data_IF_068950834265
#
_entry.id   IF_068950834265
#
_cell.length_a   1.000
_cell.length_b   1.000
_cell.length_c   1.000
_cell.angle_alpha   90.00
_cell.angle_beta   90.00
_cell.angle_gamma   90.00
#
_symmetry.space_group_name_H-M   'P 1'
#
loop_
_entity.id
_entity.type
_entity.pdbx_description
1 polymer ?
#
# COMPACT_ATOMS: atom_id res chain seq x y z
N UNK A 1 -10.27 1.92 -15.19
CA UNK A 1 -11.71 2.34 -14.83
C UNK A 1 -11.08 2.88 -13.91
N UNK A 2 -11.54 2.25 -13.00
CA UNK A 2 -11.68 3.20 -10.84
C UNK A 2 -9.85 3.73 -10.73
N UNK A 3 -8.81 3.60 -11.95
CA UNK A 3 -7.68 4.11 -11.40
C UNK A 3 -7.48 5.70 -11.71
N UNK A 4 -8.23 6.28 -12.65
CA UNK A 4 -8.31 7.43 -13.01
C UNK A 4 -9.15 8.27 -12.04
N UNK A 5 -10.26 7.75 -11.61
CA UNK A 5 -11.13 8.35 -10.43
C UNK A 5 -10.58 8.51 -8.96
N UNK A 6 -9.12 8.26 -9.38
CA UNK A 6 -8.37 8.56 -8.20
C UNK A 6 -7.01 9.22 -8.86
N UNK A 7 -7.87 9.93 -9.48
CA UNK A 7 -6.33 11.33 -9.87
C UNK A 7 -7.19 12.40 -8.60
N UNK A 8 -5.74 13.31 -8.18
CA UNK A 8 -5.88 14.29 -7.32
C UNK A 8 -6.23 15.59 -7.32
N UNK A 9 -7.78 15.68 -7.98
CA UNK A 9 -8.16 16.88 -8.45
C UNK A 9 -8.86 17.52 -6.92
N UNK A 10 -8.98 16.66 -6.07
CA UNK A 10 -9.68 17.56 -4.63
C UNK A 10 -8.10 17.66 -3.81
N UNK A 11 -7.53 16.96 -3.64
CA UNK A 11 -6.70 17.23 -2.97
C UNK A 11 -5.84 18.44 -3.53
N UNK A 12 -5.07 19.46 -2.78
CA UNK A 12 -4.53 20.77 -3.52
C UNK A 12 -2.83 20.20 -3.48
N UNK A 13 -2.49 18.69 -3.95
CA UNK A 13 -1.44 17.67 -4.70
C UNK A 13 -0.28 18.89 -5.54
N UNK A 14 -0.78 19.63 -6.05
CA UNK A 14 -0.02 20.85 -6.90
C UNK A 14 1.65 20.38 -7.41
N UNK A 15 2.14 19.50 -6.61
CA UNK A 15 3.49 19.15 -6.17
C UNK A 15 3.74 17.93 -5.75
N UNK A 16 2.77 17.10 -5.96
CA UNK A 16 2.97 15.23 -5.83
C UNK A 16 4.04 15.00 -6.72
N UNK A 17 4.94 14.42 -6.74
CA UNK A 17 5.69 13.89 -6.70
C UNK A 17 5.62 12.53 -7.59
N UNK A 18 5.55 12.63 -9.35
CA UNK A 18 5.36 10.66 -9.25
C UNK A 18 6.48 10.13 -9.16
N UNK A 19 6.17 9.06 -8.17
CA UNK A 19 7.42 8.17 -8.19
C UNK A 19 7.08 7.03 -8.56
N UNK A 20 7.05 7.00 -9.63
CA UNK A 20 6.53 5.63 -10.31
C UNK A 20 8.25 4.70 -10.48
N UNK A 21 9.29 5.87 -10.55
CA UNK A 21 10.48 5.07 -10.47
C UNK A 21 10.44 4.14 -9.29
N UNK A 22 9.72 4.42 -8.31
CA UNK A 22 10.32 3.61 -7.32
C UNK A 22 10.05 2.26 -6.91
N UNK A 23 11.17 1.17 -7.34
CA UNK A 23 11.02 -0.27 -7.39
C UNK A 23 10.15 -1.26 -6.23
N UNK A 24 9.59 -1.78 -7.41
CA UNK A 24 8.69 -2.73 -5.90
C UNK A 24 9.33 -4.10 -4.99
N UNK A 25 11.06 -3.41 -4.97
CA UNK A 25 11.96 -4.46 -4.14
C UNK A 25 12.95 -3.22 -3.74
N UNK A 26 13.13 -3.54 -2.07
CA UNK A 26 13.89 -2.72 -1.23
C UNK A 26 14.61 -3.45 -0.33
N UNK A 27 16.03 -2.98 -0.16
CA UNK A 27 17.18 -3.47 0.24
C UNK A 27 16.88 -4.03 1.84
N UNK A 28 17.57 -5.41 1.72
CA UNK A 28 16.98 -5.63 3.53
C UNK A 28 17.29 -4.47 4.53
N UNK A 29 18.49 -4.02 4.58
CA UNK A 29 18.82 -3.13 5.33
C UNK A 29 18.15 -2.19 5.72
N UNK A 30 17.60 -1.28 4.64
CA UNK A 30 16.17 -0.15 4.80
C UNK A 30 14.71 -0.65 4.89
N UNK A 31 14.41 -1.80 5.14
CA UNK A 31 13.09 -2.69 5.47
C UNK A 31 13.20 -3.01 7.00
N UNK A 32 14.48 -3.32 7.43
CA UNK A 32 15.08 -3.44 8.99
C UNK A 32 15.15 -1.90 9.71
N UNK A 33 15.82 -0.97 8.82
CA UNK A 33 15.52 0.17 9.72
C UNK A 33 14.28 0.94 9.72
N UNK A 34 13.52 0.62 9.09
CA UNK A 34 12.11 1.07 8.70
C UNK A 34 11.03 0.05 9.97
N UNK A 35 11.68 -0.89 10.82
CA UNK A 35 11.33 -1.62 11.51
C UNK A 35 10.03 -2.95 11.10
N UNK A 36 10.08 -3.08 9.92
CA UNK A 36 9.02 -3.68 9.00
C UNK A 36 9.17 -5.38 9.17
N UNK A 37 10.55 -5.49 10.13
CA UNK A 37 10.68 -6.96 9.66
C UNK A 37 10.34 -7.06 11.17
N UNK A 38 10.04 -6.29 12.27
CA UNK A 38 10.02 -6.10 13.69
C UNK A 38 8.55 -6.45 13.83
N UNK A 39 8.15 -5.55 12.77
CA UNK A 39 6.76 -5.60 13.00
C UNK A 39 5.61 -5.81 12.41
N UNK A 40 5.88 -6.47 11.17
CA UNK A 40 5.15 -7.72 10.34
C UNK A 40 5.77 -8.61 9.13
N UNK A 41 6.79 -9.54 10.06
CA UNK A 41 7.67 -10.32 9.58
C UNK A 41 6.80 -11.41 8.96
N UNK A 42 5.62 -11.35 9.21
CA UNK A 42 4.90 -12.48 8.01
C UNK A 42 4.37 -12.34 7.20
N UNK A 43 4.69 -11.25 6.60
CA UNK A 43 4.23 -10.31 5.00
C UNK A 43 5.36 -10.33 4.30
N UNK A 44 6.72 -11.18 5.25
CA UNK A 44 8.17 -10.63 4.22
C UNK A 44 8.22 -11.21 3.13
N UNK A 45 8.23 -10.90 2.12
CA UNK A 45 8.32 -11.79 0.61
C UNK A 45 10.05 -11.34 0.17
N UNK A 46 10.83 -13.01 -0.20
CA UNK A 46 12.23 -12.01 -0.81
C UNK A 46 11.89 -12.60 -2.34
N UNK A 47 12.81 -11.92 -2.87
CA UNK A 47 13.06 -12.53 -4.12
C UNK A 47 14.45 -13.22 -4.28
N UNK A 48 14.35 -14.00 -5.01
CA UNK A 48 15.63 -15.08 -5.31
C UNK A 48 15.77 -15.34 -6.79
N UNK A 49 17.11 -15.85 -7.21
CA UNK A 49 17.79 -15.52 -8.27
C UNK A 49 18.27 -17.03 -8.61
N UNK A 50 18.30 -17.50 -9.62
CA UNK A 50 19.15 -18.71 -10.39
C UNK A 50 20.66 -18.36 -10.39
N UNK A 51 21.24 -18.62 -10.32
CA UNK A 51 22.78 -18.40 -10.15
C UNK A 51 23.27 -18.11 -11.39
N UNK A 52 23.87 -16.78 -11.73
CA UNK A 52 23.82 -16.87 -13.25
C UNK A 52 25.70 -17.09 -13.75
N UNK A 53 25.46 -18.68 -13.85
CA UNK A 53 26.47 -19.51 -14.59
C UNK A 53 25.81 -20.51 -15.36
N UNK A 54 27.26 -21.25 -16.23
CA UNK A 54 26.51 -21.96 -17.34
C UNK A 54 26.25 -23.01 -16.80
N UNK A 55 26.79 -23.68 -15.33
CA UNK A 55 26.67 -25.03 -15.13
C UNK A 55 25.48 -25.07 -14.94
N UNK A 56 24.94 -23.99 -14.13
CA UNK A 56 23.30 -24.06 -13.57
C UNK A 56 22.77 -23.96 -15.15
N UNK A 57 22.64 -23.32 -15.88
CA UNK A 57 22.08 -23.15 -17.16
C UNK A 57 21.78 -24.43 -17.98
N UNK A 58 23.07 -25.08 -18.29
CA UNK A 58 23.19 -26.64 -18.17
C UNK A 58 22.14 -27.44 -17.75
N UNK A 59 22.21 -27.74 -16.24
CA UNK A 59 20.95 -28.19 -15.49
C UNK A 59 19.68 -28.27 -15.77
N UNK A 60 19.68 -26.96 -16.04
CA UNK A 60 17.87 -26.56 -16.55
C UNK A 60 17.36 -27.05 -17.90
N UNK A 61 18.51 -26.55 -18.89
CA UNK A 61 18.17 -27.03 -20.01
C UNK A 61 18.37 -28.56 -20.63
N UNK A 62 19.22 -29.15 -19.88
CA UNK A 62 19.59 -30.45 -20.16
C UNK A 62 18.92 -31.51 -19.69
N UNK A 63 17.67 -31.33 -18.67
CA UNK A 63 16.61 -31.99 -17.66
C UNK A 63 15.25 -32.16 -18.82
N UNK A 64 15.19 -33.64 -19.11
CA UNK A 64 13.73 -33.62 -19.81
C UNK A 64 12.42 -33.58 -19.13
N UNK A 65 12.85 -33.28 -18.05
CA UNK A 65 11.24 -32.80 -16.81
C UNK A 65 11.94 -32.06 -15.82
N UNK A 66 11.70 -30.53 -16.26
CA UNK A 66 12.29 -29.27 -14.87
C UNK A 66 11.44 -29.63 -13.52
N UNK A 67 10.36 -30.04 -13.74
CA UNK A 67 9.25 -29.82 -12.36
C UNK A 67 9.26 -30.78 -11.06
N UNK A 68 10.20 -32.10 -11.49
CA UNK A 68 9.96 -32.86 -10.58
C UNK A 68 10.83 -32.90 -9.12
N UNK A 69 11.88 -31.33 -8.98
CA UNK A 69 12.35 -31.54 -7.81
C UNK A 69 12.20 -29.90 -7.66
N UNK A 70 12.08 -29.23 -7.08
CA UNK A 70 12.29 -27.87 -6.38
C UNK A 70 13.08 -28.10 -5.71
N UNK A 71 13.47 -28.40 -4.64
CA UNK A 71 14.34 -28.24 -4.33
C UNK A 71 15.79 -28.17 -5.12
N UNK A 72 16.17 -29.21 -6.17
CA UNK A 72 17.28 -28.78 -6.88
C UNK A 72 17.44 -28.10 -7.47
N UNK A 73 16.36 -26.72 -7.75
CA UNK A 73 15.88 -25.61 -8.21
C UNK A 73 16.24 -24.76 -7.49
N UNK A 74 15.85 -24.95 -6.19
CA UNK A 74 16.43 -23.83 -4.94
C UNK A 74 17.73 -23.63 -4.84
N UNK A 75 18.56 -25.05 -4.83
CA UNK A 75 19.61 -24.80 -4.49
C UNK A 75 20.68 -24.65 -5.86
N UNK A 76 20.26 -24.37 -6.86
CA UNK A 76 20.81 -23.55 -7.69
C UNK A 76 20.62 -22.30 -7.67
N UNK A 77 19.64 -21.44 -6.56
CA UNK A 77 19.16 -20.20 -6.64
C UNK A 77 20.57 -19.32 -5.73
N UNK A 78 20.36 -18.21 -5.63
CA UNK A 78 21.36 -17.27 -5.01
C UNK A 78 20.49 -16.97 -3.83
N UNK A 79 21.14 -16.68 -2.69
CA UNK A 79 20.85 -15.90 -1.31
C UNK A 79 19.98 -14.65 -1.90
N UNK A 80 18.74 -14.68 -1.13
CA UNK A 80 18.02 -12.94 -1.13
C UNK A 80 18.50 -12.02 -0.54
N UNK A 81 18.73 -10.94 -1.61
CA UNK A 81 19.46 -10.08 -1.71
C UNK A 81 18.36 -8.78 -1.37
N UNK A 82 16.60 -9.33 -1.83
CA UNK A 82 15.65 -8.00 -1.82
C UNK A 82 14.61 -8.42 -1.04
N UNK A 83 13.78 -7.62 -0.48
CA UNK A 83 12.75 -7.70 0.18
C UNK A 83 11.76 -7.39 -0.97
N UNK A 84 10.83 -8.28 -1.08
CA UNK A 84 9.55 -7.47 -2.07
C UNK A 84 8.89 -6.44 -0.92
N UNK A 85 8.26 -5.23 -1.29
CA UNK A 85 7.39 -4.35 -0.63
C UNK A 85 5.85 -4.99 -0.68
N UNK A 86 5.68 -4.70 0.62
CA UNK A 86 4.37 -4.75 1.23
C UNK A 86 3.60 -3.53 1.23
N UNK A 87 4.32 -2.93 0.68
CA UNK A 87 3.01 -1.47 0.97
C UNK A 87 3.86 -0.91 -0.04
N UNK A 88 3.31 0.12 -1.12
CA UNK A 88 3.88 1.80 -2.38
C UNK A 88 4.53 2.17 -1.18
N UNK A 89 4.25 2.98 -0.31
CA UNK A 89 4.76 3.84 0.73
C UNK A 89 5.88 3.44 0.98
N UNK A 90 7.05 2.25 1.03
CA UNK A 90 7.77 1.54 1.49
C UNK A 90 8.83 2.14 1.43
N UNK A 91 9.25 2.58 -0.11
CA UNK A 91 10.30 3.02 -0.69
C UNK A 91 10.54 4.76 -0.28
N UNK A 92 9.56 5.32 -0.32
CA UNK A 92 9.27 6.62 -0.01
C UNK A 92 10.66 7.26 1.20
N UNK A 93 10.36 6.56 1.87
CA UNK A 93 11.16 6.87 3.25
C UNK A 93 12.74 7.05 3.06
N UNK A 94 13.26 5.61 2.84
CA UNK A 94 14.54 5.18 2.95
C UNK A 94 15.31 6.73 1.39
N UNK A 95 14.14 6.91 0.41
CA UNK A 95 14.67 7.94 -0.68
C UNK A 95 14.63 9.33 0.06
N UNK A 96 14.22 9.46 0.86
CA UNK A 96 14.11 10.69 2.01
C UNK A 96 15.37 10.85 3.39
N UNK A 97 16.25 9.94 3.05
CA UNK A 97 17.23 9.75 4.17
C UNK A 97 17.98 11.09 4.11
N UNK A 98 17.85 11.67 5.24
CA UNK A 98 18.91 12.61 5.69
C UNK A 98 18.26 13.72 4.92
N UNK A 99 17.37 13.62 4.72
CA UNK A 99 16.27 15.32 3.72
C UNK A 99 16.03 15.32 4.89
N UNK A 100 16.02 17.22 4.80
CA UNK A 100 15.99 18.60 5.54
C UNK A 100 14.80 18.98 4.92
N UNK A 101 13.47 19.53 4.99
CA UNK A 101 12.35 19.98 4.61
C UNK A 101 12.68 21.42 4.76
N UNK A 102 12.12 22.28 4.19
CA UNK A 102 11.97 24.00 4.56
C UNK A 102 11.00 23.96 5.18
N UNK A 103 11.10 25.36 5.88
CA UNK A 103 9.85 25.63 6.67
C UNK A 103 8.24 25.27 6.33
N UNK A 104 7.33 24.95 6.66
CA UNK A 104 6.24 24.89 6.05
C UNK A 104 6.25 23.64 5.01
N UNK A 105 7.19 23.46 4.45
CA UNK A 105 7.03 22.43 3.72
C UNK A 105 6.58 21.27 3.58
N UNK A 106 5.32 20.93 2.83
CA UNK A 106 4.91 19.15 2.59
C UNK A 106 5.46 18.87 1.35
N UNK A 107 6.05 17.70 1.83
CA UNK A 107 6.40 16.38 0.15
C UNK A 107 5.26 15.80 0.18
N UNK A 108 4.77 15.68 -0.61
CA UNK A 108 3.68 14.62 -1.89
C UNK A 108 3.65 13.71 -2.28
N UNK A 109 3.91 12.63 -2.11
CA UNK A 109 4.28 11.64 -3.44
C UNK A 109 2.74 10.84 -3.40
N UNK A 110 2.40 10.82 -4.94
CA UNK A 110 1.96 9.48 -5.60
C UNK A 110 2.52 8.66 -5.86
N UNK A 111 2.33 7.15 -5.35
CA UNK A 111 3.08 5.63 -5.35
C UNK A 111 1.84 4.82 -6.12
N UNK A 112 2.03 4.29 -6.96
CA UNK A 112 1.41 3.37 -7.69
C UNK A 112 1.89 1.89 -8.01
N UNK A 113 1.98 0.73 -7.99
CA UNK A 113 2.04 -0.31 -8.09
C UNK A 113 1.64 -1.83 -7.11
N UNK A 114 2.87 -3.17 -8.06
CA UNK A 114 2.32 -3.69 -7.18
C UNK A 114 2.75 -3.88 -5.51
N UNK A 115 2.03 -4.43 -4.72
CA UNK A 115 2.43 -5.17 -3.52
C UNK A 115 2.51 -6.53 -2.77
N UNK A 116 3.45 -7.05 -2.33
CA UNK A 116 3.40 -8.43 -2.07
C UNK A 116 3.80 -9.00 -0.67
N UNK A 117 2.39 -9.55 -0.70
CA UNK A 117 2.30 -9.85 1.44
C UNK A 117 1.67 -11.87 1.38
N UNK A 118 2.75 -12.44 1.89
CA UNK A 118 2.40 -13.22 2.19
C UNK A 118 1.33 -13.55 3.55
N UNK A 119 0.14 -14.03 2.67
CA UNK A 119 -0.80 -14.49 2.98
C UNK A 119 -1.47 -16.23 3.18
N UNK A 120 -0.50 -16.74 3.08
CA UNK A 120 -0.61 -18.21 3.11
C UNK A 120 -1.53 -19.13 3.16
N UNK A 121 -2.50 -19.66 3.86
CA UNK A 121 -3.61 -19.82 4.00
C UNK A 121 -4.88 -18.93 3.82
N UNK A 122 -4.58 -17.43 4.05
CA UNK A 122 -5.53 -16.54 4.34
C UNK A 122 -5.80 -15.99 2.89
N UNK A 123 -5.56 -16.60 1.36
CA UNK A 123 -6.07 -15.93 0.40
C UNK A 123 -7.34 -16.33 0.41
N UNK A 124 -8.25 -15.33 -0.75
CA UNK A 124 -9.44 -15.53 -0.53
C UNK A 124 -9.75 -14.07 -1.44
N UNK A 125 -9.96 -15.06 -2.40
CA UNK A 125 -10.56 -14.64 -3.83
C UNK A 125 -9.91 -12.90 -4.53
N UNK A 126 -10.65 -12.18 -4.86
CA UNK A 126 -9.88 -10.79 -4.94
C UNK A 126 -9.58 -10.07 -3.74
N UNK A 127 -10.51 -10.42 -2.35
CA UNK A 127 -10.18 -9.59 -1.07
C UNK A 127 -9.05 -9.89 -0.55
N UNK A 128 -8.43 -10.70 -1.03
CA UNK A 128 -6.52 -11.10 -0.23
C UNK A 128 -5.94 -11.99 -1.28
N UNK A 129 -4.73 -11.39 -1.64
CA UNK A 129 -3.83 -11.68 -2.55
C UNK A 129 -2.48 -11.59 -1.65
N UNK A 130 -1.77 -12.78 -2.13
CA UNK A 130 -0.12 -12.53 -2.41
C UNK A 130 0.40 -11.18 -2.78
N UNK A 131 0.24 -11.11 -4.10
CA UNK A 131 0.06 -9.97 -5.08
C UNK A 131 -0.94 -8.69 -5.63
N UNK A 132 -0.64 -7.95 -5.21
CA UNK A 132 -1.62 -6.86 -5.74
C UNK A 132 -1.56 -5.48 -6.03
N UNK A 133 -2.04 -4.65 -6.62
CA UNK A 133 -1.85 -3.47 -6.91
C UNK A 133 -2.40 -2.36 -5.48
N UNK A 134 -1.34 -1.34 -5.32
CA UNK A 134 -1.73 -0.25 -4.67
C UNK A 134 -1.34 0.66 -5.27
N UNK A 135 -2.30 1.99 -4.94
CA UNK A 135 -2.21 3.33 -5.49
C UNK A 135 -1.90 4.29 -4.07
N UNK A 136 -1.26 5.25 -3.16
CA UNK A 136 -0.97 5.65 -2.05
C UNK A 136 -0.72 6.90 -2.05
N UNK A 137 -1.06 7.84 -1.18
CA UNK A 137 -0.99 9.33 -1.64
C UNK A 137 0.68 9.01 0.11
N UNK A 138 1.41 9.23 -0.20
CA UNK A 138 2.23 9.90 1.20
C UNK A 138 2.41 11.17 1.40
N UNK A 139 2.32 11.65 2.65
CA UNK A 139 2.93 13.13 2.91
C UNK A 139 3.80 12.81 4.30
N UNK A 140 4.75 14.25 3.97
CA UNK A 140 5.68 14.30 5.01
C UNK A 140 6.03 15.69 5.20
N UNK A 141 5.77 16.62 6.61
CA UNK A 141 5.66 17.54 6.89
C UNK A 141 5.74 17.72 8.15
N UNK A 142 5.22 19.03 8.37
CA UNK A 142 4.90 19.27 9.97
C UNK A 142 3.38 18.69 10.25
N UNK A 143 3.63 18.26 11.56
CA UNK A 143 2.16 17.67 11.82
C UNK A 143 1.06 18.40 11.67
N UNK A 144 0.68 20.10 11.98
CA UNK A 144 -0.46 20.23 11.66
C UNK A 144 -0.81 20.49 9.88
N UNK A 145 -0.04 20.53 9.16
CA UNK A 145 0.23 20.41 7.67
C UNK A 145 -0.87 18.81 7.44
N UNK A 146 -0.02 17.81 8.27
CA UNK A 146 -0.02 16.70 7.51
C UNK A 146 -1.70 16.53 8.17
N UNK A 147 -2.59 16.75 9.02
CA UNK A 147 -3.76 17.12 9.61
C UNK A 147 -4.87 17.58 8.75
N UNK A 148 -4.45 18.72 7.56
CA UNK A 148 -5.00 18.93 7.09
C UNK A 148 -5.07 18.17 5.74
N UNK A 149 -3.99 17.24 5.48
CA UNK A 149 -4.24 16.15 4.34
C UNK A 149 -4.71 14.88 4.51
N UNK A 150 -5.08 14.39 5.88
CA UNK A 150 -5.43 13.87 6.12
C UNK A 150 -6.82 13.57 6.54
N UNK A 151 -7.49 14.74 6.39
CA UNK A 151 -8.60 15.64 6.51
C UNK A 151 -9.56 15.67 5.15
N UNK A 152 -8.84 16.07 4.23
CA UNK A 152 -9.12 15.94 2.91
C UNK A 152 -8.96 14.46 2.22
N UNK A 153 -8.60 14.00 2.25
CA UNK A 153 -8.56 12.11 2.13
C UNK A 153 -9.28 11.87 2.55
N UNK A 154 -9.84 11.69 4.00
CA UNK A 154 -11.16 11.39 4.28
C UNK A 154 -12.42 11.49 3.66
N UNK A 155 -12.83 12.92 3.22
CA UNK A 155 -13.67 13.77 2.48
C UNK A 155 -13.49 13.03 0.98
N UNK A 156 -12.37 13.19 0.38
CA UNK A 156 -12.17 12.57 -0.68
C UNK A 156 -12.82 11.07 -0.60
N UNK A 157 -12.55 10.16 0.13
CA UNK A 157 -13.25 8.43 0.44
C UNK A 157 -14.86 8.95 0.43
N UNK A 158 -15.49 10.01 1.69
CA UNK A 158 -16.83 9.75 1.78
C UNK A 158 -17.60 10.17 0.35
N UNK A 159 -16.53 11.24 -0.52
CA UNK A 159 -17.41 11.97 -1.82
C UNK A 159 -17.54 10.38 -2.12
N UNK A 160 -16.43 9.46 -3.04
CA UNK A 160 -16.55 8.50 -3.80
C UNK A 160 -17.62 7.56 -3.32
N UNK A 161 -17.93 7.18 -1.92
CA UNK A 161 -18.50 6.02 -1.45
C UNK A 161 -19.99 6.58 -1.56
N UNK A 162 -20.17 8.20 -0.97
CA UNK A 162 -21.45 8.46 -1.69
C UNK A 162 -21.88 8.70 -2.88
N UNK A 163 -21.18 8.76 -4.23
CA UNK A 163 -21.66 8.96 -5.20
C UNK A 163 -21.97 7.84 -6.07
N UNK A 164 -21.20 7.20 -5.56
CA UNK A 164 -21.33 5.38 -6.07
C UNK A 164 -22.11 4.82 -5.31
N UNK A 165 -23.07 5.50 -4.07
CA UNK A 165 -24.04 4.68 -3.44
C UNK A 165 -23.35 3.30 -2.74
N UNK A 166 -21.84 3.17 -2.13
CA UNK A 166 -21.78 1.88 -1.55
C UNK A 166 -22.05 1.71 -0.20
N UNK A 167 -22.23 0.68 -0.07
CA UNK A 167 -22.71 0.17 1.27
C UNK A 167 -21.03 -0.01 2.02
N UNK A 168 -20.53 1.04 3.07
CA UNK A 168 -19.47 0.88 3.29
C UNK A 168 -19.61 1.13 4.94
N UNK A 169 -18.55 1.53 5.82
CA UNK A 169 -18.27 1.87 7.19
C UNK A 169 -17.43 2.19 7.47
N UNK A 170 -16.60 2.59 8.05
CA UNK A 170 -15.35 3.42 8.61
C UNK A 170 -15.19 3.28 9.64
N UNK A 171 -13.84 2.53 10.42
CA UNK A 171 -13.84 1.96 11.67
C UNK A 171 -12.57 2.40 11.89
N UNK A 172 -12.12 2.69 13.39
CA UNK A 172 -10.48 2.62 13.54
C UNK A 172 -10.07 0.81 13.43
N UNK A 173 -8.82 1.29 12.62
CA UNK A 173 -8.02 -0.39 12.46
C UNK A 173 -6.80 -0.37 13.06
N UNK A 174 -6.59 -1.39 13.29
CA UNK A 174 -4.92 -2.03 13.90
C UNK A 174 -4.34 -2.79 12.65
N UNK A 175 -3.09 -1.98 12.63
CA UNK A 175 -2.17 -3.83 11.90
C UNK A 175 -2.11 -4.90 12.82
N UNK A 176 -2.06 -5.99 11.59
CA UNK A 176 -1.39 -7.46 12.23
C UNK A 176 -0.17 -7.10 12.88
N UNK A 177 0.33 -6.57 14.39
CA UNK A 177 1.21 -6.79 14.52
C UNK A 177 1.84 -8.28 15.26
N UNK A 178 3.06 -8.67 14.84
CA UNK A 178 3.64 -9.62 15.32
C UNK A 178 4.99 -9.60 16.47
N UNK A 179 5.04 -7.91 16.68
CA UNK A 179 5.97 -7.46 17.60
C UNK A 179 5.64 -8.20 19.45
N UNK A 180 6.92 -8.50 19.86
CA UNK A 180 6.74 -8.46 21.27
C UNK A 180 5.93 -7.85 22.19
N UNK A 181 5.77 -6.33 21.45
CA UNK A 181 5.09 -5.40 22.08
C UNK A 181 3.54 -4.75 21.74
N UNK A 182 2.95 -5.90 21.03
CA UNK A 182 2.14 -5.65 19.76
C UNK A 182 0.77 -5.26 20.48
N UNK A 183 0.77 -5.45 21.61
CA UNK A 183 -0.51 -4.85 22.63
C UNK A 183 -0.65 -3.83 22.99
N UNK A 184 1.01 -2.91 23.07
CA UNK A 184 1.34 -1.33 23.37
C UNK A 184 1.25 -0.99 21.83
N UNK A 185 1.53 -1.43 21.01
CA UNK A 185 1.10 -0.69 19.58
C UNK A 185 -0.09 -0.68 19.45
N UNK A 186 -0.58 -1.46 19.24
CA UNK A 186 -2.34 -1.34 19.21
C UNK A 186 -2.84 -0.72 19.73
N UNK A 187 -2.22 -0.57 20.72
CA UNK A 187 -3.17 0.77 21.90
C UNK A 187 -3.03 1.90 21.68
N UNK A 188 -1.32 2.02 20.79
CA UNK A 188 -1.44 3.83 21.13
C UNK A 188 -2.25 3.72 19.09
N UNK A 189 -2.43 3.26 18.74
CA UNK A 189 -2.89 2.97 16.93
C UNK A 189 -4.79 3.30 17.87
N UNK A 190 -5.21 2.81 18.31
CA UNK A 190 -6.12 2.70 18.72
C UNK A 190 -6.66 4.30 19.27
N UNK A 191 -6.11 4.99 20.49
CA UNK A 191 -6.18 6.15 21.19
C UNK A 191 -6.07 6.88 20.39
N UNK A 192 -4.69 6.85 19.59
CA UNK A 192 -4.63 7.72 18.32
C UNK A 192 -5.26 8.11 17.62
N UNK A 193 -6.09 7.06 16.84
CA UNK A 193 -6.63 7.65 15.95
C UNK A 193 -5.56 7.48 14.45
N UNK A 194 -5.26 7.08 14.28
CA UNK A 194 -3.76 6.83 13.85
C UNK A 194 -4.07 5.87 12.46
N UNK A 195 -4.95 4.96 12.25
CA UNK A 195 -5.53 4.39 11.34
C UNK A 195 -7.18 4.53 11.33
N UNK A 196 -6.94 4.85 10.54
CA UNK A 196 -8.82 4.37 9.46
C UNK A 196 -9.35 3.75 8.71
N UNK A 197 -9.53 2.41 8.76
CA UNK A 197 -9.79 1.58 7.08
C UNK A 197 -11.52 1.95 7.28
N UNK A 198 -11.95 2.17 5.17
CA UNK A 198 -12.75 2.50 4.77
C UNK A 198 -13.15 0.46 4.57
N UNK A 199 -14.25 0.08 4.64
CA UNK A 199 -14.90 -1.23 4.74
C UNK A 199 -15.83 -0.85 3.42
N UNK A 200 -16.08 -2.03 2.67
CA UNK A 200 -17.39 -1.93 1.68
C UNK A 200 -17.50 -3.25 1.58
N UNK A 201 -18.65 -3.49 1.66
CA UNK A 201 -19.62 -4.67 1.10
C UNK A 201 -19.50 -5.31 0.36
N UNK A 202 -19.31 -6.65 0.46
CA UNK A 202 -19.74 -7.53 -0.56
C UNK A 202 -21.09 -8.31 -0.15
N UNK A 203 -22.01 -8.30 -0.94
CA UNK A 203 -23.13 -8.92 -0.59
C UNK A 203 -23.39 -10.17 -0.18
N UNK A 204 -22.73 -10.95 -0.86
CA UNK A 204 -22.98 -12.26 -1.24
C UNK A 204 -22.56 -12.81 0.08
N UNK A 205 -21.52 -12.42 0.40
CA UNK A 205 -21.35 -12.88 2.12
C UNK A 205 -21.47 -12.56 3.26
N UNK A 206 -22.24 -11.14 2.79
CA UNK A 206 -22.00 -10.07 3.85
C UNK A 206 -21.15 -10.11 4.68
N UNK A 207 -19.63 -9.25 4.17
CA UNK A 207 -18.51 -9.28 5.07
C UNK A 207 -18.34 -8.02 3.91
N UNK A 208 -17.46 -7.36 5.18
CA UNK A 208 -17.16 -5.79 4.84
C UNK A 208 -15.40 -6.06 5.13
N UNK A 209 -15.08 -6.05 3.43
CA UNK A 209 -13.57 -5.56 3.44
C UNK A 209 -12.74 -4.61 3.97
N UNK A 210 -11.37 -4.67 3.71
CA UNK A 210 -10.93 -3.19 3.81
C UNK A 210 -9.96 -2.68 2.25
N UNK A 211 -10.97 -1.48 1.90
CA UNK A 211 -10.48 -1.12 0.41
C UNK A 211 -9.43 0.05 0.82
N UNK A 212 -9.82 0.78 1.13
CA UNK A 212 -9.14 2.39 1.56
C UNK A 212 -8.46 2.24 3.19
N UNK A 213 -7.31 2.71 3.17
CA UNK A 213 -6.81 3.27 4.29
C UNK A 213 -6.49 4.46 4.71
N UNK A 214 -6.47 5.20 5.52
CA UNK A 214 -5.84 6.80 6.17
C UNK A 214 -4.77 6.33 7.23
N UNK A 215 -3.79 6.47 7.50
CA UNK A 215 -2.34 6.45 8.10
C UNK A 215 -1.61 7.20 8.87
N UNK A 216 -1.58 8.09 9.93
CA UNK A 216 -0.99 9.12 10.41
C UNK A 216 0.04 8.38 11.30
N UNK A 217 1.38 8.24 10.88
CA UNK A 217 2.74 7.60 11.57
C UNK A 217 3.13 8.18 12.61
N UNK A 218 3.02 9.69 12.61
CA UNK A 218 3.47 10.89 13.03
C UNK A 218 5.09 10.75 12.29
N UNK A 219 6.00 10.48 13.76
CA UNK A 219 7.60 10.30 13.30
C UNK A 219 8.28 8.92 13.49
N UNK A 220 7.20 8.12 12.73
CA UNK A 220 7.85 6.51 13.04
C UNK A 220 8.63 6.68 11.95
N UNK A 221 8.42 6.88 11.06
CA UNK A 221 9.13 6.46 9.79
C UNK A 221 10.42 7.64 9.85
N UNK A 222 10.11 8.93 9.89
CA UNK A 222 10.86 10.17 10.38
C UNK A 222 12.44 9.93 11.09
N UNK A 223 12.41 9.24 12.01
CA UNK A 223 12.90 8.97 12.95
C UNK A 223 14.11 7.96 12.54
N UNK A 224 13.74 6.89 12.11
CA UNK A 224 14.73 5.95 11.28
C UNK A 224 15.57 6.25 10.08
N UNK A 225 15.11 7.22 9.66
CA UNK A 225 15.32 7.59 8.19
C UNK A 225 16.49 9.14 8.26
N UNK A 226 15.85 9.64 9.63
CA UNK A 226 16.25 11.04 10.10
C UNK A 226 15.83 12.40 8.93
N UNK A 227 14.75 12.57 8.59
CA UNK A 227 13.97 13.25 7.67
C UNK A 227 13.42 14.41 9.20
N UNK A 228 14.44 15.36 8.60
CA UNK A 228 13.47 16.65 9.88
C UNK A 228 13.84 17.64 8.97
N UNK A 229 13.20 18.65 9.20
CA UNK A 229 12.83 20.26 8.78
C UNK A 229 13.84 21.18 9.23
N UNK A 230 13.68 22.19 8.84
CA UNK A 230 15.35 23.55 8.81
C UNK A 230 15.49 23.57 10.61
N UNK A 231 14.30 23.40 11.44
CA UNK A 231 14.53 23.79 12.72
C UNK A 231 15.12 22.66 13.80
N UNK A 232 15.41 21.33 12.87
CA UNK A 232 16.24 19.91 13.67
C UNK A 232 15.06 19.23 14.24
N UNK A 233 13.94 19.60 14.04
CA UNK A 233 12.41 18.54 14.53
C UNK A 233 12.38 17.13 13.42
N UNK A 234 11.87 16.23 14.10
CA UNK A 234 11.33 14.88 12.70
C UNK A 234 10.32 15.62 12.46
N UNK A 235 10.37 15.32 11.05
CA UNK A 235 8.62 15.74 10.29
C UNK A 235 7.69 14.73 10.69
N UNK A 236 6.32 14.81 10.44
CA UNK A 236 5.68 13.85 10.74
C UNK A 236 5.15 12.87 9.23
N UNK A 237 5.00 11.77 9.13
CA UNK A 237 4.64 10.95 8.25
C UNK A 237 2.73 10.69 8.23
N UNK A 238 2.63 10.53 6.76
CA UNK A 238 0.82 10.38 6.60
C UNK A 238 1.10 9.42 5.43
N UNK A 239 -0.35 8.70 5.14
CA UNK A 239 -0.59 8.13 4.29
C UNK A 239 -1.82 7.81 3.81
N UNK A 240 -2.49 7.87 2.92
CA UNK A 240 -3.68 7.28 2.41
C UNK A 240 -3.62 6.29 1.19
N UNK A 241 -3.98 5.10 0.59
CA UNK A 241 -3.62 4.14 0.37
C UNK A 241 -5.01 2.93 -0.17
N UNK A 242 -5.34 3.03 -1.09
CA UNK A 242 -6.23 2.16 -2.21
C UNK A 242 -5.57 0.61 -2.51
N UNK A 243 -6.01 -0.57 -2.18
CA UNK A 243 -6.26 -1.40 -2.48
C UNK A 243 -7.00 -1.94 -3.82
N UNK A 244 -6.77 -2.13 -5.05
CA UNK A 244 -7.20 -1.72 -6.30
C UNK A 244 -8.24 -3.12 -6.26
N UNK A 245 -7.52 -4.03 -6.35
CA UNK A 245 -8.15 -5.17 -6.53
C UNK A 245 -9.51 -5.56 -5.85
N UNK A 246 -9.21 -5.30 -4.30
CA UNK A 246 -10.17 -5.08 -3.29
C UNK A 246 -11.16 -4.30 -3.52
N UNK A 247 -10.82 -2.41 -4.21
CA UNK A 247 -11.84 -1.80 -4.35
C UNK A 247 -12.96 -2.24 -5.91
N UNK A 248 -12.04 -2.54 -6.58
CA UNK A 248 -12.93 -3.39 -7.67
C UNK A 248 -13.74 -4.12 -7.72
N UNK A 249 -13.42 -5.17 -6.54
CA UNK A 249 -14.23 -6.34 -6.44
C UNK A 249 -15.69 -5.71 -5.66
N UNK A 250 -15.24 -5.12 -4.53
CA UNK A 250 -16.39 -4.53 -3.90
C UNK A 250 -17.33 -3.69 -4.25
N UNK A 251 -16.95 -2.47 -5.32
CA UNK A 251 -17.48 -2.22 -6.25
C UNK A 251 -18.50 -2.86 -7.27
N UNK A 252 -17.59 -4.05 -8.42
CA UNK A 252 -18.68 -4.66 -9.16
C UNK A 252 -19.82 -6.06 -8.11
N UNK A 253 -18.87 -6.57 -6.86
CA UNK A 253 -20.17 -6.80 -6.10
C UNK A 253 -21.24 -6.16 -5.88
N UNK A 254 -21.51 -4.66 -5.53
CA UNK A 254 -22.15 -3.91 -5.74
C UNK A 254 -23.51 -3.58 -6.94
N UNK A 255 -22.81 -2.90 -7.61
CA UNK A 255 -22.73 -2.83 -8.87
C UNK A 255 -23.42 -3.53 -9.71
N UNK A 256 -22.70 -4.64 -9.62
CA UNK A 256 -23.02 -5.90 -10.98
C UNK A 256 -21.67 -5.92 -12.20
N UNK A 257 -22.03 -6.73 -12.89
CA UNK A 257 -20.81 -6.42 -14.40
C UNK A 257 -21.56 -5.68 -15.35
N UNK A 258 -22.86 -5.67 -15.44
CA UNK A 258 -23.66 -5.00 -17.00
C UNK A 258 -23.42 -3.94 -16.98
N UNK A 259 -22.76 -2.89 -17.16
CA UNK A 259 -23.00 -1.30 -16.60
C UNK A 259 -24.10 -0.58 -17.25
N UNK A 260 -24.32 -1.23 -18.00
CA UNK A 260 -25.97 -0.77 -18.78
C UNK A 260 -27.08 -0.68 -17.17
N UNK A 261 -26.72 -1.38 -16.15
CA UNK A 261 -27.95 -1.64 -14.83
C UNK A 261 -27.05 -0.65 -13.91
N UNK A 262 -26.33 0.16 -14.38
CA UNK A 262 -25.71 1.27 -13.43
C UNK A 262 -27.07 2.06 -13.35
N UNK A 263 -26.65 2.49 -11.80
CA UNK A 263 -27.24 4.00 -11.65
C UNK A 263 -26.71 5.45 -12.86
N UNK A 264 -27.30 5.94 -13.24
CA UNK A 264 -26.85 7.19 -14.02
C UNK A 264 -25.76 8.09 -13.20
N UNK A 265 -25.73 8.38 -12.14
CA UNK A 265 -24.86 9.31 -11.37
C UNK A 265 -23.51 8.31 -11.31
N UNK A 266 -23.57 6.95 -10.83
CA UNK A 266 -22.22 6.37 -11.00
C UNK A 266 -21.60 6.06 -12.68
N UNK A 267 -22.87 6.01 -13.47
CA UNK A 267 -22.27 6.13 -14.98
C UNK A 267 -21.85 7.42 -15.28
N UNK A 268 -22.40 8.54 -14.95
CA UNK A 268 -21.98 9.80 -15.63
C UNK A 268 -20.74 10.19 -14.85
N UNK A 269 -20.28 10.11 -13.67
CA UNK A 269 -19.17 10.01 -12.47
C UNK A 269 -17.67 9.32 -13.32
N UNK A 270 -18.03 8.12 -13.81
CA UNK A 270 -17.07 7.30 -14.59
C UNK A 270 -16.39 7.63 -15.78
N UNK A 271 -17.71 7.98 -16.18
CA UNK A 271 -17.58 8.86 -18.33
C UNK A 271 -16.39 10.15 -18.12
N UNK A 272 -16.48 11.04 -16.72
CA UNK A 272 -15.60 11.70 -16.97
C UNK A 272 -13.85 11.20 -17.33
N UNK A 273 -13.61 10.21 -16.57
CA UNK A 273 -12.44 9.55 -16.56
C UNK A 273 -12.28 8.07 -17.95
N UNK A 274 -13.05 7.90 -18.29
CA UNK A 274 -13.22 7.36 -19.29
C UNK A 274 -14.16 7.30 -20.22
N UNK A 275 -13.92 6.75 -21.68
CA UNK A 275 -14.63 6.48 -22.65
C UNK A 275 -15.48 5.21 -22.59
N UNK A 276 -16.93 4.90 -22.20
CA UNK A 276 -17.92 4.09 -21.82
C UNK A 276 -18.72 3.78 -23.30
#
# INVERSE_FOLDING_TARGET
MLIGVLEPRDLDVTSATPANSMTARTAPPEYIKGGYFENFPHYIMFQTKLNNNIDTYEKFTSQKSPCSCMDEVLEETSLPKNVLRHATCAPVYPSLENHVLKENETKCFLVSGRCFRNEESNIKELSRLNEFNMKEFVFVGKGDNLEHYIKQSKKLVEFWINIFGLNSKCETANDSFFASNYKKLKYFQMIGNSKLEYKILIPDNNEYISCCSVNYHRTHFSKPYNIKNVNGEYCYTACFAFGIERLVYAFLSQKGLDIKLWDAETVEEIKEYVDL
#
